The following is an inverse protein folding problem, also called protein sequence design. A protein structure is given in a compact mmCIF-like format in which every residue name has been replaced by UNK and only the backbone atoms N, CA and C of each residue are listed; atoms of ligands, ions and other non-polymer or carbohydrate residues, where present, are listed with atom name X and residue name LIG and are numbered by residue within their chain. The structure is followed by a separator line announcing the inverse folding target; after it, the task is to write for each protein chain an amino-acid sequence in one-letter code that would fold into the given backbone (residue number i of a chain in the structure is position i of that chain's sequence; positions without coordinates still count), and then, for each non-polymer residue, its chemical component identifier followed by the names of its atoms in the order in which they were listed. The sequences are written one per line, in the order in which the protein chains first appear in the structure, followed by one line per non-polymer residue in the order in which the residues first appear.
data_IF_108622627144
#
_entry.id   IF_108622627144
#
_cell.length_a   1.000
_cell.length_b   1.000
_cell.length_c   1.000
_cell.angle_alpha   90.00
_cell.angle_beta   90.00
_cell.angle_gamma   90.00
#
_symmetry.space_group_name_H-M   'P 1'
#
loop_
_entity.id
_entity.type
_entity.pdbx_description
1 polymer ?
#
# COMPACT_ATOMS: atom_id res chain seq x y z
N UNK A 1 66.10 13.49 -8.95
CA UNK A 1 66.42 12.40 -10.57
C UNK A 1 64.85 11.97 -10.21
N UNK A 2 63.65 12.48 -10.90
CA UNK A 2 63.48 12.09 -12.27
C UNK A 2 62.86 10.76 -12.16
N UNK A 3 61.68 10.26 -12.16
CA UNK A 3 60.76 10.66 -13.26
C UNK A 3 60.05 9.53 -13.63
N UNK A 4 59.30 8.78 -13.78
CA UNK A 4 57.67 7.96 -14.36
C UNK A 4 56.82 8.60 -13.93
N UNK A 5 56.29 9.44 -14.18
CA UNK A 5 54.71 10.06 -14.13
C UNK A 5 54.27 8.72 -15.56
N UNK A 6 53.27 7.85 -15.74
CA UNK A 6 53.10 7.11 -16.32
C UNK A 6 51.57 7.63 -16.58
N UNK A 7 51.86 8.92 -17.83
CA UNK A 7 50.48 9.47 -18.17
C UNK A 7 49.78 8.57 -19.37
N UNK A 8 48.77 8.14 -19.13
CA UNK A 8 47.74 7.33 -19.89
C UNK A 8 47.25 8.26 -20.40
N UNK A 9 47.41 8.63 -21.94
CA UNK A 9 46.60 9.97 -22.76
C UNK A 9 45.39 9.58 -23.07
N UNK A 10 44.55 10.16 -23.44
CA UNK A 10 42.74 10.05 -23.51
C UNK A 10 42.90 10.10 -25.01
N UNK A 11 42.12 8.98 -25.81
CA UNK A 11 42.10 9.30 -27.42
C UNK A 11 40.98 10.17 -27.77
N UNK A 12 41.37 10.32 -28.80
CA UNK A 12 41.30 11.01 -29.86
C UNK A 12 39.59 11.13 -30.62
N UNK A 13 39.05 12.09 -30.11
CA UNK A 13 37.62 12.17 -30.91
C UNK A 13 37.99 12.72 -32.09
N UNK A 14 37.71 11.47 -33.59
CA UNK A 14 37.24 12.18 -34.61
C UNK A 14 37.64 10.48 -35.53
N UNK A 15 36.53 10.82 -36.55
CA UNK A 15 36.24 9.83 -37.41
C UNK A 15 35.28 8.86 -36.59
N UNK A 16 33.96 8.60 -37.37
CA UNK A 16 33.07 8.02 -37.47
C UNK A 16 31.79 8.66 -38.06
N UNK A 17 31.72 9.84 -38.53
CA UNK A 17 30.42 10.56 -39.30
C UNK A 17 30.55 9.74 -40.61
N UNK A 18 30.27 8.92 -40.94
CA UNK A 18 29.95 8.06 -42.22
C UNK A 18 28.78 6.31 -41.94
N UNK A 19 28.66 6.26 -41.25
CA UNK A 19 27.23 5.15 -41.19
C UNK A 19 26.03 5.71 -40.63
N UNK A 20 25.69 7.05 -41.05
CA UNK A 20 24.21 7.71 -40.72
C UNK A 20 23.48 7.80 -42.12
N UNK A 21 24.19 7.30 -42.78
CA UNK A 21 23.69 7.78 -44.47
C UNK A 21 22.69 6.64 -45.21
N UNK A 22 22.21 5.18 -44.64
CA UNK A 22 21.26 4.00 -45.17
C UNK A 22 20.73 2.97 -44.62
N UNK A 23 19.60 3.92 -43.88
CA UNK A 23 18.26 3.25 -42.96
C UNK A 23 16.89 4.19 -43.11
N UNK A 24 16.93 4.87 -44.23
CA UNK A 24 15.76 5.89 -44.36
C UNK A 24 14.68 5.13 -45.18
N UNK A 25 14.32 3.63 -45.13
CA UNK A 25 13.64 3.23 -45.88
C UNK A 25 12.39 3.61 -45.49
N UNK A 26 11.51 4.01 -46.64
CA UNK A 26 10.14 4.78 -46.45
C UNK A 26 9.11 3.76 -45.72
N UNK A 27 8.31 4.31 -44.27
CA UNK A 27 7.30 3.56 -43.69
C UNK A 27 6.08 4.22 -44.97
N UNK A 28 5.25 3.06 -45.41
CA UNK A 28 4.04 3.40 -46.06
C UNK A 28 2.73 3.87 -45.21
N UNK A 29 2.31 4.80 -45.49
CA UNK A 29 1.26 5.95 -45.23
C UNK A 29 0.42 5.00 -44.14
N UNK A 30 0.28 4.78 -43.05
CA UNK A 30 -0.41 4.43 -42.12
C UNK A 30 -1.59 5.21 -42.42
N UNK A 31 -2.70 4.81 -43.26
CA UNK A 31 -4.28 5.79 -43.21
C UNK A 31 -4.86 5.75 -41.59
N UNK A 32 -4.96 7.18 -41.39
CA UNK A 32 -5.88 7.30 -40.28
C UNK A 32 -7.05 6.40 -40.15
N UNK A 33 -6.93 5.26 -38.98
CA UNK A 33 -8.42 4.87 -38.75
C UNK A 33 -9.62 5.62 -39.11
N UNK A 34 -10.35 5.07 -40.18
CA UNK A 34 -11.85 5.76 -40.38
C UNK A 34 -12.45 5.76 -38.97
N UNK A 35 -13.27 7.16 -38.25
CA UNK A 35 -14.07 7.04 -37.21
C UNK A 35 -15.02 5.97 -37.38
N UNK A 36 -14.29 4.79 -36.57
CA UNK A 36 -16.01 4.09 -36.41
C UNK A 36 -17.01 4.83 -35.49
N UNK A 37 -18.19 4.99 -36.47
CA UNK A 37 -19.09 5.57 -35.94
C UNK A 37 -19.72 4.40 -34.25
N UNK A 38 -19.40 4.70 -33.32
CA UNK A 38 -20.30 4.13 -32.29
C UNK A 38 -21.68 4.39 -32.49
N UNK A 39 -22.49 3.04 -32.43
CA UNK A 39 -23.81 2.93 -31.76
C UNK A 39 -24.12 4.08 -31.29
N UNK A 40 -25.27 4.67 -31.35
CA UNK A 40 -25.94 5.67 -30.12
C UNK A 40 -26.55 4.93 -29.84
N UNK A 41 -25.79 4.58 -28.52
CA UNK A 41 -26.74 3.30 -27.42
C UNK A 41 -28.36 4.14 -26.95
N UNK A 42 -29.21 3.55 -27.98
CA UNK A 42 -30.24 4.24 -27.70
C UNK A 42 -30.60 3.24 -26.21
N UNK A 43 -30.46 3.58 -24.97
CA UNK A 43 -31.14 3.14 -23.46
C UNK A 43 -32.06 2.80 -23.82
N UNK A 44 -33.06 2.03 -23.91
CA UNK A 44 -34.27 1.18 -23.26
C UNK A 44 -33.78 0.75 -22.13
N UNK A 45 -34.61 0.92 -21.69
CA UNK A 45 -34.55 0.51 -20.09
C UNK A 45 -34.87 -0.99 -20.15
N UNK A 46 -33.93 -2.06 -19.84
CA UNK A 46 -34.19 -3.42 -19.70
C UNK A 46 -34.84 -4.34 -18.79
N UNK A 47 -36.37 -3.76 -18.54
CA UNK A 47 -36.89 -4.61 -16.99
C UNK A 47 -37.39 -6.06 -17.49
N UNK A 48 -36.65 -6.50 -18.67
CA UNK A 48 -37.15 -8.25 -18.78
C UNK A 48 -35.96 -9.00 -19.32
N UNK A 49 -36.00 -9.96 -18.65
CA UNK A 49 -35.01 -11.14 -19.16
C UNK A 49 -35.76 -12.55 -19.65
N UNK A 50 -35.24 -12.61 -20.82
CA UNK A 50 -35.89 -13.97 -21.51
C UNK A 50 -34.89 -15.47 -21.24
N UNK A 51 -35.25 -16.27 -20.49
CA UNK A 51 -34.71 -17.70 -20.21
C UNK A 51 -34.31 -18.29 -21.26
N UNK A 52 -33.52 -19.73 -21.20
CA UNK A 52 -33.19 -20.37 -22.22
C UNK A 52 -34.35 -21.15 -22.65
N UNK A 53 -35.35 -21.39 -22.05
CA UNK A 53 -36.91 -21.87 -22.32
C UNK A 53 -37.44 -20.81 -23.41
N UNK A 54 -37.28 -19.94 -23.17
CA UNK A 54 -38.01 -18.77 -24.07
C UNK A 54 -39.08 -18.04 -22.81
N UNK A 55 -38.80 -18.11 -21.68
CA UNK A 55 -40.03 -17.39 -20.43
C UNK A 55 -39.82 -16.21 -20.42
N UNK A 56 -40.54 -14.57 -20.72
CA UNK A 56 -40.06 -13.48 -20.99
C UNK A 56 -40.74 -13.32 -18.82
N UNK A 57 -39.56 -12.49 -18.53
CA UNK A 57 -39.55 -12.38 -17.01
C UNK A 57 -39.48 -10.68 -16.69
N UNK A 58 -40.57 -9.89 -16.79
CA UNK A 58 -40.59 -8.62 -16.43
C UNK A 58 -40.47 -8.15 -14.93
N UNK A 59 -39.74 -7.13 -14.60
CA UNK A 59 -39.55 -7.17 -13.12
C UNK A 59 -40.05 -5.17 -13.32
N UNK A 60 -40.91 -5.34 -11.95
CA UNK A 60 -41.09 -3.69 -11.69
C UNK A 60 -39.53 -2.52 -11.21
N UNK A 61 -38.58 -3.39 -10.88
CA UNK A 61 -37.62 -2.20 -10.54
C UNK A 61 -36.00 -3.09 -10.87
N UNK A 62 -36.21 -3.96 -12.27
CA UNK A 62 -35.37 -3.92 -12.90
C UNK A 62 -34.92 -5.68 -12.65
N UNK A 63 -34.26 -6.24 -13.61
CA UNK A 63 -33.64 -7.64 -13.13
C UNK A 63 -32.95 -7.76 -11.58
N UNK A 64 -33.05 -8.71 -10.88
CA UNK A 64 -32.30 -8.54 -9.83
C UNK A 64 -30.99 -8.60 -10.18
N UNK A 65 -29.52 -8.03 -9.55
CA UNK A 65 -28.38 -7.80 -10.47
C UNK A 65 -27.92 -9.12 -10.38
N UNK A 66 -27.58 -9.81 -11.60
CA UNK A 66 -26.59 -11.08 -11.20
C UNK A 66 -25.52 -11.14 -9.96
N UNK A 67 -25.64 -12.00 -9.29
CA UNK A 67 -24.61 -12.08 -8.46
C UNK A 67 -23.07 -13.04 -9.23
N UNK A 68 -22.88 -11.70 -9.60
CA UNK A 68 -21.13 -12.33 -10.14
C UNK A 68 -20.18 -12.71 -8.87
N UNK A 69 -19.22 -13.53 -9.47
CA UNK A 69 -18.11 -13.78 -8.36
C UNK A 69 -17.68 -13.03 -7.78
N UNK A 70 -17.92 -12.29 -6.99
CA UNK A 70 -17.73 -11.18 -6.13
C UNK A 70 -16.35 -10.39 -6.65
N UNK A 71 -16.36 -9.69 -7.88
CA UNK A 71 -15.40 -8.92 -8.06
C UNK A 71 -15.25 -7.60 -7.67
N UNK A 72 -16.27 -7.45 -6.46
CA UNK A 72 -16.31 -5.54 -6.24
C UNK A 72 -15.62 -5.71 -5.02
N UNK A 73 -14.20 -5.94 -4.52
CA UNK A 73 -13.85 -6.72 -3.56
C UNK A 73 -12.69 -5.13 -3.11
N UNK A 74 -12.38 -4.44 -4.26
CA UNK A 74 -11.74 -3.36 -3.38
C UNK A 74 -10.32 -3.34 -3.38
N UNK A 75 -9.37 -2.32 -3.61
CA UNK A 75 -8.18 -2.46 -3.45
C UNK A 75 -7.32 -3.44 -2.62
N UNK A 76 -6.23 -4.06 -2.87
CA UNK A 76 -5.84 -4.87 -1.61
C UNK A 76 -4.89 -3.99 -0.54
N UNK A 77 -5.22 -4.89 0.55
CA UNK A 77 -4.32 -3.28 1.70
C UNK A 77 -3.24 -4.93 2.49
N UNK A 78 -2.49 -4.05 2.76
CA UNK A 78 -1.31 -4.44 3.91
C UNK A 78 -1.22 -3.78 5.34
N UNK A 79 -2.24 -4.60 6.10
CA UNK A 79 -2.85 -4.30 7.35
C UNK A 79 -2.50 -5.22 8.39
N UNK A 80 -2.62 -4.60 10.07
CA UNK A 80 -2.49 -5.77 11.01
C UNK A 80 -3.89 -6.29 11.84
N UNK A 81 -3.72 -7.73 11.47
CA UNK A 81 -4.79 -8.35 12.27
C UNK A 81 -4.71 -9.03 13.31
N UNK A 82 -5.67 -8.91 14.42
CA UNK A 82 -5.42 -9.06 15.41
C UNK A 82 -5.78 -10.48 16.17
N UNK A 83 -4.66 -11.32 16.36
CA UNK A 83 -5.36 -12.65 16.36
C UNK A 83 -5.10 -13.19 18.05
N UNK A 84 -4.24 -12.04 19.18
CA UNK A 84 -4.58 -12.07 20.64
C UNK A 84 -5.74 -12.60 20.90
N UNK A 85 -5.85 -12.58 22.53
CA UNK A 85 -6.51 -12.71 23.71
C UNK A 85 -6.89 -11.37 24.52
N UNK A 86 -8.42 -11.20 24.67
CA UNK A 86 -8.31 -10.03 25.55
C UNK A 86 -6.90 -9.88 26.61
N UNK A 87 -6.90 -8.57 26.58
CA UNK A 87 -5.61 -8.59 27.46
C UNK A 87 -4.23 -9.14 27.20
N UNK A 88 -4.23 -9.78 25.79
CA UNK A 88 -2.51 -10.19 25.19
C UNK A 88 -2.81 -9.60 23.88
N UNK A 89 -2.31 -8.83 22.80
CA UNK A 89 -2.78 -8.42 21.71
C UNK A 89 -1.76 -8.71 20.88
N UNK A 90 -1.84 -10.07 19.91
CA UNK A 90 -0.73 -10.30 18.90
C UNK A 90 -1.27 -10.14 17.63
N UNK A 91 -0.46 -9.92 16.89
CA UNK A 91 -1.42 -9.01 15.14
C UNK A 91 -0.28 -9.92 14.44
N UNK A 92 -1.05 -9.97 13.13
CA UNK A 92 -0.22 -10.60 12.12
C UNK A 92 -0.55 -9.65 11.15
N UNK A 93 0.86 -9.46 10.69
CA UNK A 93 0.95 -8.63 9.27
C UNK A 93 0.58 -9.14 8.20
N UNK A 94 -0.87 -9.17 7.26
CA UNK A 94 -1.41 -9.48 6.81
C UNK A 94 -1.84 -8.61 5.24
N UNK A 95 -2.06 -9.43 4.00
CA UNK A 95 -2.49 -8.70 3.02
C UNK A 95 -3.69 -9.13 2.62
N UNK A 96 -4.58 -8.29 2.86
CA UNK A 96 -6.44 -8.49 2.79
C UNK A 96 -7.15 -7.69 1.37
N UNK A 97 -7.79 -7.69 1.22
CA UNK A 97 -8.87 -6.91 0.47
C UNK A 97 -9.21 -5.96 1.36
N UNK A 98 -9.24 -4.56 0.95
CA UNK A 98 -9.68 -3.61 1.94
C UNK A 98 -11.42 -3.58 2.60
N UNK A 99 -12.24 -4.13 1.64
CA UNK A 99 -13.27 -4.11 2.06
C UNK A 99 -13.87 -5.47 3.10
N UNK A 100 -12.67 -6.29 3.75
CA UNK A 100 -13.18 -7.07 4.45
C UNK A 100 -13.01 -6.32 6.02
N UNK A 101 -13.15 -6.91 6.76
CA UNK A 101 -13.58 -6.82 7.75
C UNK A 101 -12.08 -6.66 8.47
N UNK A 102 -11.03 -6.19 9.13
CA UNK A 102 -9.96 -6.46 10.03
C UNK A 102 -9.63 -7.38 10.23
N UNK A 103 -10.57 -8.24 10.57
CA UNK A 103 -10.51 -9.71 11.76
C UNK A 103 -10.93 -10.52 10.58
N UNK A 104 -11.39 -10.50 8.93
CA UNK A 104 -11.67 -11.59 8.80
C UNK A 104 -10.92 -12.38 8.33
N UNK A 105 -11.61 -13.67 8.56
CA UNK A 105 -10.73 -15.00 8.28
C UNK A 105 -10.04 -15.15 7.25
N UNK A 106 -10.63 -14.53 5.97
CA UNK A 106 -9.94 -14.12 4.52
C UNK A 106 -8.82 -13.44 4.28
N UNK A 107 -7.79 -14.25 4.44
CA UNK A 107 -6.35 -13.97 4.32
C UNK A 107 -5.74 -14.18 2.74
N UNK A 108 -5.29 -13.38 2.14
CA UNK A 108 -4.77 -13.38 0.92
C UNK A 108 -3.10 -14.40 0.78
N UNK A 109 -2.41 -13.76 2.30
CA UNK A 109 -0.93 -14.11 2.16
C UNK A 109 -0.71 -13.21 3.64
N UNK A 110 0.11 -13.97 4.52
CA UNK A 110 0.57 -13.71 6.36
C UNK A 110 2.52 -13.34 5.61
N UNK A 111 2.55 -11.96 5.97
CA UNK A 111 3.42 -11.50 5.72
C UNK A 111 4.90 -11.82 7.09
N UNK A 112 4.15 -11.54 8.38
CA UNK A 112 4.95 -11.63 9.38
C UNK A 112 4.01 -11.48 10.47
N UNK A 113 4.39 -11.20 11.88
CA UNK A 113 4.21 -11.15 13.25
C UNK A 113 4.34 -9.83 13.67
N UNK A 114 3.75 -9.29 14.64
CA UNK A 114 4.20 -8.44 15.59
C UNK A 114 3.46 -8.68 16.85
N UNK A 115 4.06 -8.69 18.11
CA UNK A 115 3.92 -8.51 19.47
C UNK A 115 4.09 -7.36 20.16
N UNK A 116 3.04 -6.62 20.33
CA UNK A 116 2.79 -4.93 21.03
C UNK A 116 3.47 -5.12 22.35
N UNK A 117 3.77 -6.58 23.34
CA UNK A 117 3.70 -6.67 24.16
C UNK A 117 4.95 -6.79 24.65
N UNK A 118 5.49 -6.16 25.74
CA UNK A 118 7.17 -6.29 25.66
C UNK A 118 7.36 -7.83 26.46
N UNK A 119 8.34 -8.57 26.09
CA UNK A 119 9.04 -9.65 26.42
C UNK A 119 9.64 -9.46 27.73
N UNK A 120 10.27 -10.34 28.47
CA UNK A 120 11.18 -10.53 29.75
C UNK A 120 12.50 -9.51 29.84
N UNK A 121 13.06 -9.57 28.56
CA UNK A 121 14.01 -8.84 27.97
C UNK A 121 13.71 -7.43 27.59
N UNK A 122 12.47 -6.95 28.00
CA UNK A 122 11.52 -5.76 27.30
C UNK A 122 11.76 -5.10 25.71
N UNK A 123 11.79 -6.20 25.12
CA UNK A 123 11.54 -6.20 23.52
C UNK A 123 10.44 -6.09 23.11
N UNK A 124 10.23 -5.31 21.93
CA UNK A 124 8.67 -5.63 20.94
C UNK A 124 9.68 -6.65 19.83
N UNK A 125 8.60 -7.85 19.58
CA UNK A 125 9.14 -8.62 18.44
C UNK A 125 8.80 -8.42 17.08
N UNK A 126 8.85 -7.86 16.20
CA UNK A 126 8.56 -8.17 14.59
C UNK A 126 9.40 -9.00 13.79
N UNK A 127 8.60 -9.83 13.12
CA UNK A 127 9.26 -10.79 12.14
C UNK A 127 8.42 -10.24 10.53
N UNK A 128 9.35 -10.13 9.68
CA UNK A 128 8.79 -9.68 8.65
C UNK A 128 9.15 -10.62 7.22
N UNK A 129 8.53 -11.00 6.62
CA UNK A 129 9.14 -11.27 5.49
C UNK A 129 9.72 -10.58 4.09
N UNK A 130 10.72 -10.20 4.22
CA UNK A 130 11.17 -8.67 3.15
C UNK A 130 11.10 -8.88 1.57
N UNK A 131 10.97 -10.33 0.92
CA UNK A 131 10.65 -10.68 0.22
C UNK A 131 9.07 -10.63 -0.89
N UNK A 132 8.42 -10.89 0.50
CA UNK A 132 6.78 -11.18 -0.18
C UNK A 132 6.38 -9.36 0.22
N UNK A 133 7.16 -8.90 1.15
CA UNK A 133 6.81 -7.44 1.48
C UNK A 133 7.32 -6.25 0.35
N UNK A 134 8.37 -6.95 -0.46
CA UNK A 134 9.00 -5.93 -1.71
C UNK A 134 7.65 -6.43 -2.84
N UNK A 135 7.22 -7.74 -3.03
CA UNK A 135 6.22 -7.83 -4.13
C UNK A 135 5.26 -7.61 -4.28
N UNK A 136 4.45 -7.15 -2.99
CA UNK A 136 3.37 -6.50 -2.70
C UNK A 136 3.32 -5.27 -2.77
N UNK A 137 4.13 -4.65 -2.54
CA UNK A 137 4.78 -3.36 -2.59
C UNK A 137 4.30 -2.63 -4.14
N UNK A 138 5.33 -3.46 -4.78
CA UNK A 138 5.11 -3.21 -5.91
C UNK A 138 4.12 -3.71 -7.12
N UNK A 139 3.44 -4.40 -6.65
CA UNK A 139 1.57 -4.66 -6.86
C UNK A 139 1.23 -3.55 -7.32
N UNK A 140 0.30 -2.90 -8.06
CA UNK A 140 -0.27 -1.91 -8.66
C UNK A 140 -1.69 -1.84 -8.06
N UNK A 141 -2.10 -0.60 -7.06
CA UNK A 141 -3.36 -0.88 -6.29
C UNK A 141 -3.46 -1.31 -5.05
N UNK A 142 -2.21 -2.02 -4.58
CA UNK A 142 -1.76 -2.15 -2.89
C UNK A 142 -1.73 -1.10 -1.97
N UNK A 143 -2.65 -0.80 -0.75
CA UNK A 143 -2.34 0.75 -0.11
C UNK A 143 -1.97 -0.07 1.24
N UNK A 144 -1.06 0.82 1.87
CA UNK A 144 -0.57 0.53 3.02
C UNK A 144 -1.04 0.61 4.56
N UNK A 145 -2.04 0.49 5.45
CA UNK A 145 -2.47 0.93 6.60
C UNK A 145 -1.22 1.83 7.43
N UNK A 146 -2.16 2.99 8.03
CA UNK A 146 -1.14 3.99 8.57
C UNK A 146 0.13 3.21 9.80
N UNK A 147 -0.70 2.08 10.31
CA UNK A 147 0.08 1.73 11.44
C UNK A 147 0.91 0.68 10.65
N UNK A 148 0.98 0.33 9.86
CA UNK A 148 2.00 -0.79 9.36
C UNK A 148 2.98 0.12 8.55
N UNK A 149 2.59 1.24 8.00
CA UNK A 149 3.77 2.31 7.75
C UNK A 149 4.56 2.69 8.77
N UNK A 150 4.21 3.14 10.08
CA UNK A 150 5.08 3.45 10.97
C UNK A 150 5.80 2.55 11.24
N UNK A 151 5.48 0.91 11.56
CA UNK A 151 5.79 -0.21 11.90
C UNK A 151 7.40 -0.17 11.03
N UNK A 152 6.94 -0.45 9.54
CA UNK A 152 7.97 -0.34 8.91
C UNK A 152 9.25 0.99 8.88
N UNK A 153 9.04 1.82 8.99
CA UNK A 153 9.43 2.96 9.40
C UNK A 153 10.57 2.89 10.66
N UNK A 154 10.39 2.35 11.57
CA UNK A 154 10.91 2.23 12.34
C UNK A 154 11.77 1.04 12.20
N UNK A 155 11.81 0.01 11.24
CA UNK A 155 11.94 -1.23 10.68
C UNK A 155 13.08 -0.81 9.96
N UNK A 156 13.15 0.50 9.11
CA UNK A 156 14.10 1.30 8.57
C UNK A 156 14.10 0.77 7.05
N UNK A 157 12.52 0.26 6.84
CA UNK A 157 12.06 -0.07 5.92
C UNK A 157 12.02 0.94 4.55
N UNK A 158 10.77 1.70 5.38
CA UNK A 158 10.39 3.06 4.93
C UNK A 158 11.29 4.40 5.63
N UNK A 159 11.28 5.72 5.15
CA UNK A 159 11.39 6.56 6.32
C UNK A 159 10.92 6.81 6.98
N UNK A 160 11.10 7.58 8.04
CA UNK A 160 10.15 7.80 9.50
C UNK A 160 8.81 8.37 9.08
N UNK A 161 7.84 8.21 9.34
CA UNK A 161 6.71 9.02 9.34
C UNK A 161 6.84 10.08 9.76
N UNK A 162 6.79 11.36 9.42
CA UNK A 162 5.85 12.08 9.72
C UNK A 162 5.37 12.52 11.36
N UNK A 163 4.27 12.13 11.31
CA UNK A 163 3.63 11.84 12.77
C UNK A 163 4.62 11.52 14.12
N UNK A 164 5.37 10.75 13.99
CA UNK A 164 6.32 10.07 14.55
C UNK A 164 7.60 11.19 15.07
N UNK A 165 7.93 12.10 14.44
CA UNK A 165 8.74 12.93 14.72
C UNK A 165 7.65 14.47 15.55
N UNK A 166 6.56 14.93 14.94
CA UNK A 166 5.50 15.56 16.13
C UNK A 166 5.09 15.02 17.13
N UNK A 167 4.90 13.32 17.16
CA UNK A 167 4.74 13.01 18.60
C UNK A 167 5.90 13.00 19.47
N UNK A 168 6.72 12.70 18.87
CA UNK A 168 8.59 12.68 19.77
C UNK A 168 8.51 14.33 20.04
N UNK A 169 8.34 15.09 19.49
CA UNK A 169 8.47 16.68 19.67
C UNK A 169 7.54 16.76 21.03
N UNK A 170 5.92 16.71 20.80
CA UNK A 170 5.21 16.83 21.99
C UNK A 170 5.02 15.60 23.20
N UNK A 171 5.92 14.43 23.10
CA UNK A 171 6.24 14.04 24.59
C UNK A 171 7.50 14.47 25.03
N UNK A 172 8.11 15.28 24.20
CA UNK A 172 9.67 16.33 24.89
C UNK A 172 8.96 17.22 25.54
N UNK A 173 8.08 17.94 25.42
CA UNK A 173 7.58 19.07 25.91
C UNK A 173 6.40 18.88 26.87
N UNK A 174 5.65 17.40 27.20
CA UNK A 174 5.21 17.07 27.82
C UNK A 174 6.12 16.50 29.41
N UNK A 175 6.96 15.72 29.26
CA UNK A 175 8.44 15.28 29.58
C UNK A 175 8.91 16.31 30.47
N UNK A 176 9.42 17.78 30.02
CA UNK A 176 9.95 18.81 30.29
C UNK A 176 8.77 19.56 31.09
N UNK A 177 7.72 19.91 30.58
CA UNK A 177 6.90 20.67 31.41
C UNK A 177 6.30 19.27 32.91
N UNK A 178 6.29 18.25 32.82
CA UNK A 178 6.15 17.76 33.88
C UNK A 178 7.17 17.70 34.96
N UNK A 179 8.53 17.19 34.56
CA UNK A 179 9.86 17.84 35.42
C UNK A 179 9.78 19.14 35.52
N UNK A 180 8.86 20.66 35.37
CA UNK A 180 9.26 21.79 35.76
C UNK A 180 8.04 22.21 36.87
N UNK A 181 7.30 21.63 36.66
CA UNK A 181 5.40 21.77 37.40
C UNK A 181 5.37 19.90 37.89
N UNK A 182 6.03 19.52 38.92
CA UNK A 182 5.93 18.10 39.47
C UNK A 182 4.33 18.36 40.63
N UNK A 183 4.59 19.34 41.85
CA UNK A 183 2.95 19.01 42.34
C UNK A 183 1.49 19.33 41.62
N UNK A 184 1.58 19.80 40.18
CA UNK A 184 0.69 19.18 39.51
C UNK A 184 0.17 17.89 38.76
N UNK A 185 0.80 16.96 38.36
CA UNK A 185 0.82 15.78 38.44
C UNK A 185 0.57 14.56 39.61
N UNK A 186 0.72 15.29 40.89
CA UNK A 186 0.28 14.63 42.57
C UNK A 186 -1.35 15.04 42.72
N UNK A 187 -1.40 16.25 41.83
CA UNK A 187 -3.23 16.81 41.64
C UNK A 187 -3.78 16.33 40.69
N UNK A 188 -3.34 15.53 39.47
CA UNK A 188 -4.32 15.44 38.65
C UNK A 188 -4.03 13.68 38.96
N UNK A 189 -3.34 13.19 39.00
CA UNK A 189 -3.64 11.39 39.96
C UNK A 189 -4.61 11.44 40.60
N UNK A 190 -4.39 12.21 41.83
CA UNK A 190 -5.24 12.18 42.98
C UNK A 190 -6.76 12.61 42.59
N UNK A 191 -7.28 12.93 41.56
CA UNK A 191 -7.96 13.49 41.13
C UNK A 191 -8.65 12.10 40.09
N UNK A 192 -8.06 11.56 39.17
CA UNK A 192 -8.18 9.87 38.82
C UNK A 192 -8.56 9.01 39.69
N UNK A 193 -8.17 8.94 40.91
CA UNK A 193 -8.56 7.96 42.04
C UNK A 193 -9.77 8.30 42.39
N UNK A 194 -10.73 10.30 42.45
CA UNK A 194 -11.65 9.71 43.60
C UNK A 194 -13.14 9.79 42.45
N UNK A 195 -13.04 9.68 41.31
CA UNK A 195 -13.80 9.73 39.97
C UNK A 195 -13.76 7.73 39.91
#
# INVERSE_FOLDING_TARGET
MLDKFLLIRPAPLTCLVSICKRYVRTAPPVNPPTPVELPSATIKEEKTVIDSTGTVFTFKHGPPPDITPVDDLGPYEIRLQNIGCKNRRFDRIVVQRMKHSPNANEIIENLGSYDSMPNDKNEVLVALNLKRLRYWIGTEGVVINPWVQKLLGRCGFFPVDPADYVNAYRARKIAENRLRYPEKKDEEEKQEDTA
#
